data_IF_046044689275
#
_entry.id   IF_046044689275
#
_cell.length_a   1.000
_cell.length_b   1.000
_cell.length_c   1.000
_cell.angle_alpha   90.00
_cell.angle_beta   90.00
_cell.angle_gamma   90.00
#
_symmetry.space_group_name_H-M   'P 1'
#
loop_
_entity.id
_entity.type
_entity.pdbx_description
1 polymer ?
#
# COMPACT_ATOMS: atom_id res chain seq x y z
N UNK A 1 22.72 -11.00 -18.67
CA UNK A 1 24.22 -11.17 -17.62
C UNK A 1 23.27 -10.75 -16.32
N UNK A 2 23.46 -11.42 -15.06
CA UNK A 2 23.28 -11.13 -13.90
C UNK A 2 23.06 -9.54 -13.21
N UNK A 3 21.83 -9.35 -13.05
CA UNK A 3 22.47 -7.35 -12.51
C UNK A 3 23.33 -7.63 -12.05
N UNK A 4 23.74 -6.12 -11.86
CA UNK A 4 25.05 -6.11 -10.72
C UNK A 4 24.73 -4.26 -10.30
N UNK A 5 25.67 -3.72 -9.43
CA UNK A 5 25.36 -2.26 -8.95
C UNK A 5 25.84 -1.49 -10.53
N UNK A 6 26.43 -1.50 -11.45
CA UNK A 6 27.19 -0.97 -12.41
C UNK A 6 25.97 -0.68 -13.40
N UNK A 7 25.01 -1.32 -12.94
CA UNK A 7 23.60 -1.11 -14.03
C UNK A 7 22.49 -0.17 -13.38
N UNK A 8 22.79 -0.07 -12.26
CA UNK A 8 21.95 0.85 -11.27
C UNK A 8 22.93 2.06 -11.20
N UNK A 9 24.24 2.61 -11.95
CA UNK A 9 24.73 3.70 -11.82
C UNK A 9 23.22 5.13 -12.11
N UNK A 10 23.24 6.10 -11.37
CA UNK A 10 22.44 7.49 -11.31
C UNK A 10 21.31 7.18 -10.83
N UNK A 11 21.09 5.65 -10.64
CA UNK A 11 19.47 5.42 -9.94
C UNK A 11 19.25 6.26 -8.57
N UNK A 12 18.54 7.79 -8.26
CA UNK A 12 18.67 8.07 -6.62
C UNK A 12 17.27 7.73 -6.27
N UNK A 13 16.20 7.12 -7.18
CA UNK A 13 14.66 6.98 -6.49
C UNK A 13 14.71 5.79 -6.94
N UNK A 14 13.63 4.87 -5.64
CA UNK A 14 12.88 3.68 -5.84
C UNK A 14 12.43 3.53 -6.43
N UNK A 15 12.05 4.04 -7.87
CA UNK A 15 11.98 3.77 -9.04
C UNK A 15 12.24 3.61 -10.28
N UNK A 16 13.94 4.17 -9.78
CA UNK A 16 14.76 4.26 -10.90
C UNK A 16 15.44 3.12 -10.73
N UNK A 17 15.40 2.83 -9.32
CA UNK A 17 16.24 1.56 -9.30
C UNK A 17 15.46 0.52 -9.64
N UNK A 18 14.09 -0.03 -9.42
CA UNK A 18 13.26 -1.00 -9.45
C UNK A 18 13.08 -0.90 -11.25
N UNK A 19 13.62 0.28 -11.87
CA UNK A 19 13.11 0.51 -13.42
C UNK A 19 14.06 -0.39 -13.94
N UNK A 20 15.67 0.45 -13.13
CA UNK A 20 16.86 -0.49 -13.87
C UNK A 20 16.85 -2.30 -13.58
N UNK A 21 16.58 -2.20 -12.37
CA UNK A 21 16.77 -4.22 -12.04
C UNK A 21 15.97 -4.91 -12.96
N UNK A 22 14.77 -4.53 -13.00
CA UNK A 22 13.63 -5.05 -13.99
C UNK A 22 14.19 -5.15 -15.51
N UNK A 23 15.21 -4.08 -16.32
CA UNK A 23 15.68 -3.66 -17.37
C UNK A 23 16.45 -5.14 -17.47
N UNK A 24 17.43 -4.81 -16.15
CA UNK A 24 18.65 -6.18 -16.60
C UNK A 24 18.19 -7.54 -15.93
N UNK A 25 16.88 -7.61 -15.45
CA UNK A 25 16.47 -8.88 -14.89
C UNK A 25 15.14 -9.11 -15.65
N UNK A 26 14.56 -8.86 -17.08
CA UNK A 26 13.55 -8.33 -17.95
C UNK A 26 12.60 -10.06 -17.23
N UNK A 27 13.06 -11.31 -17.26
CA UNK A 27 12.59 -12.65 -16.74
C UNK A 27 12.63 -12.66 -15.21
N UNK A 28 12.37 -11.79 -14.79
CA UNK A 28 12.47 -11.89 -12.61
C UNK A 28 10.90 -12.78 -12.50
N UNK A 29 11.03 -13.62 -11.42
CA UNK A 29 9.97 -14.52 -11.47
C UNK A 29 9.06 -13.75 -10.23
N UNK A 30 7.78 -14.12 -10.65
CA UNK A 30 7.14 -13.94 -9.33
C UNK A 30 6.48 -15.51 -8.44
N UNK A 31 6.81 -15.20 -7.03
CA UNK A 31 7.19 -14.60 -6.26
C UNK A 31 8.84 -13.83 -6.89
N UNK A 32 9.31 -12.67 -6.04
CA UNK A 32 10.42 -12.27 -6.61
C UNK A 32 12.03 -12.98 -5.47
N UNK A 33 12.83 -13.42 -6.37
CA UNK A 33 13.98 -14.36 -5.27
C UNK A 33 14.75 -13.14 -4.99
N UNK A 34 14.20 -12.52 -4.13
CA UNK A 34 15.17 -11.61 -3.13
C UNK A 34 16.35 -11.48 -2.61
N UNK A 35 16.80 -12.62 -2.17
CA UNK A 35 17.73 -12.89 -1.41
C UNK A 35 18.68 -12.97 -2.58
N UNK A 36 18.55 -13.50 -3.65
CA UNK A 36 19.61 -13.94 -4.82
C UNK A 36 19.75 -12.81 -5.23
N UNK A 37 18.38 -11.98 -5.27
CA UNK A 37 19.04 -10.18 -5.50
C UNK A 37 19.75 -9.76 -4.47
N UNK A 38 19.71 -9.87 -3.33
CA UNK A 38 20.41 -9.11 -2.54
C UNK A 38 21.95 -9.26 -2.99
N UNK A 39 22.50 -10.89 -2.90
CA UNK A 39 23.37 -11.06 -3.15
C UNK A 39 24.32 -10.82 -4.41
N UNK A 40 23.34 -10.35 -5.58
CA UNK A 40 23.69 -10.08 -6.49
C UNK A 40 24.50 -8.97 -6.50
N UNK A 41 23.50 -7.84 -5.27
CA UNK A 41 23.12 -6.44 -5.53
C UNK A 41 24.15 -6.06 -3.94
N UNK A 42 25.63 -6.62 -3.98
CA UNK A 42 26.60 -6.92 -2.88
C UNK A 42 25.92 -6.98 -1.22
N UNK A 43 25.04 -7.66 -0.85
CA UNK A 43 24.42 -8.28 0.06
C UNK A 43 25.05 -9.63 0.47
N UNK A 44 26.27 -9.38 1.50
CA UNK A 44 27.03 -11.10 1.48
C UNK A 44 26.49 -12.21 2.44
N UNK A 45 25.64 -11.30 3.37
CA UNK A 45 25.03 -12.26 4.58
C UNK A 45 23.30 -11.94 4.64
N UNK A 46 22.66 -12.59 5.30
CA UNK A 46 21.27 -12.08 5.57
C UNK A 46 21.12 -12.78 6.95
N UNK A 47 21.11 -12.77 8.18
CA UNK A 47 20.59 -12.94 9.08
C UNK A 47 19.87 -12.77 9.72
N UNK A 48 19.28 -14.08 10.74
CA UNK A 48 18.01 -13.69 11.52
C UNK A 48 18.34 -13.46 12.78
N UNK A 49 17.50 -12.71 13.28
CA UNK A 49 17.33 -12.38 14.79
C UNK A 49 16.13 -12.63 15.69
N UNK A 50 16.28 -12.60 16.91
CA UNK A 50 15.23 -12.89 17.94
C UNK A 50 14.77 -11.75 18.58
N UNK A 51 15.08 -10.51 18.70
CA UNK A 51 15.04 -9.12 19.45
C UNK A 51 13.92 -8.62 19.21
N UNK A 52 13.04 -8.35 19.97
CA UNK A 52 12.43 -7.21 20.22
C UNK A 52 12.63 -5.31 19.51
N UNK A 53 13.79 -5.40 19.71
CA UNK A 53 14.64 -3.93 19.59
C UNK A 53 14.01 -3.12 18.34
N UNK A 54 14.62 -4.44 17.06
CA UNK A 54 14.02 -3.52 16.03
C UNK A 54 13.42 -4.78 14.51
N UNK A 55 13.21 -4.59 13.82
CA UNK A 55 12.43 -5.52 12.54
C UNK A 55 13.48 -5.69 11.19
N UNK A 56 14.11 -4.59 11.27
CA UNK A 56 15.02 -5.16 9.84
C UNK A 56 16.37 -3.69 10.36
N UNK A 57 17.52 -4.52 9.87
CA UNK A 57 18.79 -3.94 9.93
C UNK A 57 19.48 -4.09 8.90
N UNK A 58 20.27 -3.19 8.46
CA UNK A 58 21.34 -3.12 7.41
C UNK A 58 22.91 -2.78 8.77
N UNK A 59 23.64 -3.32 8.06
CA UNK A 59 25.14 -3.41 8.60
C UNK A 59 25.89 -3.12 7.33
N UNK A 60 26.51 -1.85 7.47
CA UNK A 60 27.66 -1.44 5.80
C UNK A 60 28.69 -0.72 6.34
N UNK A 61 29.74 -0.99 5.47
CA UNK A 61 31.02 -0.06 5.51
C UNK A 61 30.89 1.40 5.01
N UNK A 62 31.35 2.85 5.20
CA UNK A 62 31.02 4.04 4.99
C UNK A 62 30.78 3.77 3.24
N UNK A 63 31.41 3.19 2.43
CA UNK A 63 31.87 3.43 1.31
C UNK A 63 30.42 2.50 0.42
N UNK A 64 29.76 1.68 1.51
CA UNK A 64 28.87 0.48 0.73
C UNK A 64 29.16 -0.10 -0.12
N UNK A 65 30.34 -0.77 0.18
CA UNK A 65 30.74 -1.77 -0.64
C UNK A 65 30.08 -3.21 -0.83
N UNK A 66 29.45 -3.35 0.58
CA UNK A 66 29.09 -4.86 0.79
C UNK A 66 28.09 -4.51 2.28
N UNK A 67 26.96 -5.13 2.48
CA UNK A 67 25.89 -5.31 3.34
C UNK A 67 26.16 -6.34 4.26
N UNK A 68 25.38 -6.74 5.65
CA UNK A 68 24.86 -7.63 6.17
C UNK A 68 23.35 -7.09 6.56
N UNK A 69 22.66 -8.33 5.54
CA UNK A 69 21.11 -7.67 6.46
C UNK A 69 20.90 -8.91 7.90
N UNK A 70 20.20 -8.00 8.54
CA UNK A 70 19.73 -8.60 10.28
C UNK A 70 17.68 -8.66 9.46
N UNK A 71 17.16 -9.74 9.72
CA UNK A 71 15.78 -9.42 9.75
C UNK A 71 14.93 -10.31 11.02
N UNK A 72 14.34 -10.18 11.40
CA UNK A 72 13.40 -10.57 12.79
C UNK A 72 12.95 -11.60 12.37
N UNK A 73 13.23 -13.00 13.19
CA UNK A 73 12.44 -14.46 12.56
C UNK A 73 10.73 -13.84 13.19
N UNK A 74 10.00 -14.39 11.77
CA UNK A 74 8.80 -14.29 11.73
C UNK A 74 8.15 -14.89 10.36
N UNK A 75 6.99 -14.51 10.26
CA UNK A 75 6.56 -14.79 9.09
C UNK A 75 6.89 -14.63 7.67
N UNK A 76 7.33 -15.44 6.72
CA UNK A 76 8.03 -15.37 5.97
C UNK A 76 7.83 -14.19 4.36
N UNK A 77 6.19 -13.79 4.51
CA UNK A 77 6.15 -12.27 3.70
C UNK A 77 6.43 -11.18 4.51
N UNK A 78 6.21 -10.97 5.75
CA UNK A 78 7.14 -9.88 6.55
C UNK A 78 8.55 -10.02 6.52
N UNK A 79 9.84 -10.94 6.37
CA UNK A 79 10.74 -10.91 6.55
C UNK A 79 11.27 -10.69 5.09
N UNK A 80 10.79 -11.44 3.85
CA UNK A 80 10.71 -10.80 2.64
C UNK A 80 10.89 -9.50 2.37
N UNK A 81 9.88 -8.75 2.78
CA UNK A 81 9.33 -7.12 3.12
C UNK A 81 10.57 -6.34 3.63
N UNK A 82 10.95 -6.77 4.92
CA UNK A 82 12.16 -6.45 5.40
C UNK A 82 13.82 -6.86 4.70
N UNK A 83 14.09 -7.73 4.36
CA UNK A 83 15.21 -7.76 3.37
C UNK A 83 15.11 -6.83 2.41
N UNK A 84 13.87 -6.75 1.51
CA UNK A 84 13.66 -5.61 0.36
C UNK A 84 13.60 -4.19 0.93
N UNK A 85 13.06 -3.86 1.57
CA UNK A 85 13.54 -2.65 2.32
C UNK A 85 15.29 -2.16 2.40
N UNK A 86 16.06 -3.43 3.45
CA UNK A 86 17.08 -3.19 3.82
C UNK A 86 17.70 -3.02 2.43
N UNK A 87 17.54 -3.79 1.43
CA UNK A 87 18.06 -3.37 -0.19
C UNK A 87 18.39 -2.29 -0.67
N UNK A 88 16.83 -1.28 -0.21
CA UNK A 88 16.41 -0.02 -0.54
C UNK A 88 17.97 1.04 0.35
N UNK A 89 17.57 0.75 1.54
CA UNK A 89 18.58 1.46 2.32
C UNK A 89 20.17 1.12 1.47
N UNK A 90 20.54 -0.02 1.37
CA UNK A 90 21.80 -0.05 0.74
C UNK A 90 22.26 0.56 -0.33
N UNK A 91 20.92 0.26 -1.76
CA UNK A 91 21.30 0.71 -2.90
C UNK A 91 21.30 2.38 -3.28
N UNK A 92 20.31 3.05 -2.41
CA UNK A 92 20.71 3.94 -2.15
C UNK A 92 21.51 5.33 -1.82
N UNK A 93 22.17 5.87 -2.23
CA UNK A 93 23.51 6.47 -1.83
C UNK A 93 23.05 7.97 -0.81
N UNK A 94 22.10 8.30 -0.95
CA UNK A 94 21.72 9.49 0.07
C UNK A 94 21.07 8.97 1.28
N UNK A 95 20.51 7.48 1.50
CA UNK A 95 20.57 6.67 2.91
C UNK A 95 21.39 6.82 3.29
N UNK A 96 21.88 7.51 4.77
CA UNK A 96 23.14 7.98 5.58
C UNK A 96 22.36 7.34 6.82
N UNK A 97 22.54 6.49 7.81
CA UNK A 97 22.58 5.82 8.90
C UNK A 97 22.82 6.78 9.94
N UNK A 98 21.54 6.79 11.13
CA UNK A 98 21.83 8.01 11.66
C UNK A 98 22.99 7.40 12.82
N UNK A 99 23.17 5.55 13.24
CA UNK A 99 24.45 5.38 13.49
C UNK A 99 25.44 4.92 12.79
N UNK A 100 26.66 5.46 13.24
CA UNK A 100 27.69 4.50 12.14
C UNK A 100 27.94 3.41 11.80
N UNK A 101 27.87 3.45 10.23
CA UNK A 101 27.45 1.94 9.39
C UNK A 101 26.00 0.90 9.84
N UNK A 102 25.36 1.80 10.41
CA UNK A 102 23.75 0.90 11.16
C UNK A 102 22.64 1.52 10.70
N UNK A 103 22.08 0.61 9.64
CA UNK A 103 20.30 1.06 9.81
C UNK A 103 20.02 -0.05 10.78
N UNK A 104 18.81 1.14 11.83
CA UNK A 104 18.00 -0.57 12.43
C UNK A 104 16.73 0.74 12.35
N UNK A 105 15.86 -0.87 11.72
CA UNK A 105 14.17 -0.27 11.22
C UNK A 105 13.27 -1.11 11.66
N UNK A 106 12.56 0.06 12.76
CA UNK A 106 11.24 -0.95 13.82
C UNK A 106 9.85 -0.80 13.29
N UNK A 107 9.36 -2.04 13.59
CA UNK A 107 7.71 -2.28 13.21
C UNK A 107 7.11 -0.62 12.36
N UNK A 108 7.57 0.05 13.08
CA UNK A 108 6.50 1.40 12.53
C UNK A 108 7.09 1.85 11.12
N UNK A 109 8.55 2.02 11.37
CA UNK A 109 9.37 2.16 9.84
C UNK A 109 8.69 1.52 8.65
N UNK A 110 8.59 0.15 9.19
CA UNK A 110 8.25 -0.46 8.02
C UNK A 110 6.44 -0.37 7.02
N UNK A 111 5.75 0.21 8.05
CA UNK A 111 4.57 0.76 7.35
C UNK A 111 4.10 2.18 7.28
N UNK A 112 5.54 2.88 7.44
CA UNK A 112 5.46 4.21 6.77
C UNK A 112 5.35 4.45 5.68
N UNK A 113 4.27 5.33 5.50
CA UNK A 113 3.71 6.23 3.88
C UNK A 113 4.23 7.19 3.76
N UNK A 114 4.34 8.43 4.58
CA UNK A 114 4.55 9.72 4.22
C UNK A 114 5.59 10.08 5.57
N UNK A 115 6.16 11.30 5.00
CA UNK A 115 7.20 12.07 6.05
C UNK A 115 6.99 13.04 6.77
N UNK A 116 7.54 13.35 7.65
CA UNK A 116 7.67 14.55 7.94
C UNK A 116 8.13 15.99 7.37
N UNK A 117 7.54 16.99 7.24
CA UNK A 117 8.26 17.86 6.67
C UNK A 117 9.98 18.11 7.44
N UNK A 118 10.73 18.07 6.94
CA UNK A 118 12.23 18.20 7.38
C UNK A 118 12.99 16.54 7.76
N UNK A 119 12.27 15.95 8.41
CA UNK A 119 12.58 14.75 8.74
C UNK A 119 13.68 13.75 7.71
N UNK A 120 14.50 14.02 7.60
CA UNK A 120 15.08 13.13 6.57
C UNK A 120 15.10 11.62 6.71
N UNK A 121 15.23 11.05 8.26
CA UNK A 121 15.32 10.05 8.50
C UNK A 121 14.04 9.38 7.94
N UNK A 122 13.05 9.74 8.00
CA UNK A 122 11.43 9.10 7.77
C UNK A 122 11.25 9.08 6.19
N UNK A 123 11.79 10.33 5.50
CA UNK A 123 12.12 10.64 4.26
C UNK A 123 12.77 8.82 3.73
N UNK A 124 13.88 8.29 4.28
CA UNK A 124 14.43 7.53 3.81
C UNK A 124 13.89 5.73 4.30
N UNK A 125 13.80 5.97 5.61
CA UNK A 125 12.42 4.53 5.70
C UNK A 125 10.89 4.75 4.88
N UNK A 126 10.35 5.77 4.10
CA UNK A 126 9.06 6.00 3.20
C UNK A 126 10.40 5.27 1.67
N UNK A 127 10.80 5.59 1.19
CA UNK A 127 12.00 5.62 0.04
C UNK A 127 12.08 3.98 0.14
N UNK A 128 12.65 3.68 1.50
CA UNK A 128 13.19 2.08 1.47
C UNK A 128 11.73 1.18 1.44
N UNK A 129 10.72 1.48 1.98
CA UNK A 129 9.19 0.93 1.77
C UNK A 129 9.06 0.82 0.42
N UNK A 130 8.61 2.07 -0.48
CA UNK A 130 8.47 2.45 -1.76
C UNK A 130 9.66 1.82 -2.31
N UNK A 131 10.71 1.46 -2.91
CA UNK A 131 11.64 0.34 -3.01
C UNK A 131 10.92 -1.38 -3.17
N UNK A 132 10.49 -1.65 -1.66
CA UNK A 132 10.22 -3.16 -1.70
C UNK A 132 9.02 -3.31 -2.00
N UNK A 133 8.20 -2.18 -2.00
CA UNK A 133 7.15 -2.39 -2.53
C UNK A 133 6.79 -3.01 -3.68
N UNK A 134 7.72 -1.79 -4.63
CA UNK A 134 7.63 -1.76 -5.45
C UNK A 134 8.72 -2.86 -6.73
N UNK A 135 9.30 -3.35 -5.66
CA UNK A 135 10.24 -4.65 -5.87
C UNK A 135 9.80 -6.00 -5.73
N UNK A 136 9.18 -6.10 -4.45
CA UNK A 136 8.49 -7.11 -4.77
C UNK A 136 7.03 -7.42 -5.73
N UNK A 137 6.35 -6.52 -5.75
CA UNK A 137 5.27 -6.28 -6.44
C UNK A 137 5.58 -5.63 -7.89
N UNK A 138 6.68 -5.52 -8.74
CA UNK A 138 6.60 -5.00 -9.92
C UNK A 138 5.63 -4.32 -10.99
N UNK A 139 5.48 -3.19 -11.01
CA UNK A 139 3.65 -2.41 -11.30
C UNK A 139 3.64 -3.44 -12.55
N UNK A 140 4.28 -3.75 -13.50
CA UNK A 140 3.63 -4.39 -14.70
C UNK A 140 3.24 -5.76 -14.58
N UNK A 141 3.68 -6.45 -13.99
CA UNK A 141 3.11 -7.63 -13.06
C UNK A 141 2.69 -8.28 -12.15
N UNK A 142 2.10 -7.05 -11.73
CA UNK A 142 0.78 -6.73 -10.73
C UNK A 142 -0.03 -6.21 -11.82
N UNK A 143 0.27 -5.33 -12.68
CA UNK A 143 -0.90 -5.28 -13.66
C UNK A 143 -1.81 -6.05 -14.39
N UNK A 144 -0.35 -7.22 -14.73
CA UNK A 144 -0.66 -8.50 -15.41
C UNK A 144 -1.70 -9.63 -14.79
N UNK A 145 -1.27 -9.47 -13.07
CA UNK A 145 -2.23 -10.49 -12.75
C UNK A 145 -3.63 -9.91 -12.02
N UNK A 146 -3.92 -8.60 -12.13
CA UNK A 146 -5.33 -8.15 -11.99
C UNK A 146 -6.00 -8.38 -13.41
N UNK A 147 -5.39 -8.59 -14.30
CA UNK A 147 -5.88 -8.15 -15.57
C UNK A 147 -7.06 -9.20 -15.59
N UNK A 148 -7.42 -10.34 -15.34
CA UNK A 148 -8.42 -10.55 -14.87
C UNK A 148 -9.58 -10.63 -13.89
N UNK A 149 -9.46 -9.70 -13.30
CA UNK A 149 -10.12 -9.39 -12.18
C UNK A 149 -11.43 -8.21 -12.38
N UNK A 150 -12.50 -8.83 -11.98
CA UNK A 150 -14.00 -7.80 -12.48
C UNK A 150 -13.51 -7.11 -11.15
N UNK A 151 -13.76 -5.75 -11.36
CA UNK A 151 -14.08 -5.18 -10.42
C UNK A 151 -13.04 -5.20 -8.76
N UNK A 152 -13.34 -4.34 -8.23
CA UNK A 152 -12.54 -4.08 -6.70
C UNK A 152 -13.68 -5.29 -5.96
N UNK A 153 -12.70 -6.22 -5.17
CA UNK A 153 -12.45 -7.37 -4.69
C UNK A 153 -11.78 -7.30 -3.49
N UNK A 154 -11.38 -7.43 -2.22
CA UNK A 154 -10.81 -7.97 -1.37
C UNK A 154 -10.28 -9.21 -1.43
N UNK A 155 -11.05 -10.59 -1.88
CA UNK A 155 -10.75 -11.69 -2.26
C UNK A 155 -9.20 -11.32 -3.22
N UNK A 156 -9.29 -10.55 -4.44
CA UNK A 156 -8.05 -10.19 -5.04
C UNK A 156 -6.92 -9.53 -4.23
N UNK A 157 -7.03 -8.55 -3.59
CA UNK A 157 -6.00 -8.54 -2.35
C UNK A 157 -5.17 -9.98 -1.33
N UNK A 158 -6.59 -10.85 -1.59
CA UNK A 158 -5.73 -11.81 -0.68
C UNK A 158 -5.31 -13.10 -1.84
N UNK A 159 -5.06 -12.95 -2.99
CA UNK A 159 -5.02 -13.56 -4.34
C UNK A 159 -3.19 -13.33 -4.35
N UNK A 160 -3.16 -11.57 -4.31
CA UNK A 160 -2.07 -11.19 -5.24
C UNK A 160 -0.90 -10.94 -3.78
N UNK A 161 -1.54 -11.27 -2.20
CA UNK A 161 -0.44 -11.34 -1.41
C UNK A 161 -0.32 -12.68 -1.24
N UNK A 162 -0.86 -13.80 -1.63
CA UNK A 162 -0.44 -15.10 -1.59
C UNK A 162 0.84 -15.46 -2.77
N UNK A 163 0.27 -14.95 -4.24
CA UNK A 163 1.08 -14.81 -5.36
C UNK A 163 2.46 -14.16 -5.21
N UNK A 164 2.31 -13.06 -4.88
CA UNK A 164 3.68 -12.31 -5.06
C UNK A 164 4.59 -12.56 -3.68
N UNK A 165 4.02 -13.40 -2.56
CA UNK A 165 4.59 -13.55 -1.67
C UNK A 165 4.78 -12.68 -0.43
N UNK A 166 3.65 -12.12 -0.62
CA UNK A 166 3.84 -10.03 0.56
C UNK A 166 2.88 -10.37 1.95
N UNK A 167 2.74 -9.49 2.62
CA UNK A 167 1.90 -9.21 3.44
C UNK A 167 0.43 -8.70 2.60
N UNK A 168 -0.91 -9.16 3.15
CA UNK A 168 -1.96 -8.39 3.23
C UNK A 168 -1.92 -7.37 2.89
N UNK A 169 -1.36 -6.26 3.47
CA UNK A 169 -1.58 -5.21 4.05
C UNK A 169 -0.24 -4.64 2.47
N UNK A 170 0.60 -4.73 2.37
CA UNK A 170 1.41 -4.85 1.40
C UNK A 170 0.75 -5.02 -0.01
N UNK A 171 -0.24 -6.08 -0.44
CA UNK A 171 -0.80 -6.35 -1.54
C UNK A 171 -2.06 -5.48 -1.44
N UNK A 172 -2.39 -5.43 -0.24
CA UNK A 172 -3.72 -3.86 -0.19
C UNK A 172 -3.30 -2.84 -0.69
N UNK A 173 -2.16 -2.28 -0.26
CA UNK A 173 -1.36 -0.41 -0.69
C UNK A 173 -1.40 -0.84 -2.02
N UNK A 174 -0.29 -1.95 -2.77
CA UNK A 174 -0.19 -2.16 -4.18
C UNK A 174 -1.37 -2.57 -5.14
N UNK A 175 -2.60 -2.97 -4.62
CA UNK A 175 -3.71 -2.76 -5.26
C UNK A 175 -4.38 -2.23 -5.50
N UNK A 176 -4.83 -1.05 -4.23
CA UNK A 176 -5.42 0.19 -4.00
C UNK A 176 -4.48 1.76 -4.85
N UNK A 177 -3.22 1.33 -5.45
CA UNK A 177 -2.18 2.42 -6.03
C UNK A 177 -2.43 2.09 -7.32
N UNK A 178 -2.58 0.84 -7.85
CA UNK A 178 -2.54 0.55 -9.14
C UNK A 178 -4.25 0.13 -9.72
N UNK A 179 -5.06 0.13 -9.40
CA UNK A 179 -6.08 -0.14 -9.51
C UNK A 179 -6.78 1.08 -10.34
N UNK A 180 -7.67 0.55 -11.33
CA UNK A 180 -7.77 1.43 -12.20
C UNK A 180 -9.47 2.46 -11.83
N UNK A 181 -10.23 1.65 -11.36
CA UNK A 181 -11.10 2.03 -10.41
C UNK A 181 -10.86 3.02 -8.92
N UNK A 182 -11.64 4.15 -8.30
CA UNK A 182 -11.44 4.51 -7.48
C UNK A 182 -12.12 4.21 -6.34
N UNK A 183 -11.24 3.28 -5.46
CA UNK A 183 -11.14 2.35 -4.24
C UNK A 183 -10.31 3.27 -2.93
N UNK A 184 -10.76 2.99 -1.68
CA UNK A 184 -9.73 2.41 -0.52
C UNK A 184 -9.92 1.46 0.09
N UNK A 185 -8.27 1.06 0.77
CA UNK A 185 -8.61 -0.08 2.01
C UNK A 185 -8.15 0.79 2.98
N UNK A 186 -9.29 0.17 4.17
CA UNK A 186 -9.20 0.88 5.37
C UNK A 186 -8.36 -0.44 6.08
N UNK A 187 -7.62 -0.33 6.76
CA UNK A 187 -7.01 -1.16 8.31
C UNK A 187 -7.67 -0.87 9.43
N UNK A 188 -8.42 -1.49 9.92
CA UNK A 188 -8.92 -1.51 11.04
C UNK A 188 -7.98 -3.10 12.33
N UNK A 189 -8.09 -2.56 13.38
CA UNK A 189 -7.55 -3.06 14.26
C UNK A 189 -8.27 -3.03 16.00
N UNK A 190 -8.97 -4.14 16.37
CA UNK A 190 -10.08 -3.89 17.40
C UNK A 190 -10.92 -2.68 17.56
N UNK A 191 -11.37 -2.78 16.37
CA UNK A 191 -12.71 -1.85 16.42
C UNK A 191 -11.79 -0.27 15.69
N UNK A 192 -10.73 -0.31 15.86
CA UNK A 192 -9.80 0.90 15.33
C UNK A 192 -9.13 1.33 14.17
N UNK A 193 -9.25 2.20 13.46
CA UNK A 193 -8.75 2.36 12.25
C UNK A 193 -7.34 2.92 12.64
N UNK A 194 -6.56 1.69 11.63
CA UNK A 194 -5.13 1.95 12.08
C UNK A 194 -4.14 2.28 10.94
N UNK A 195 -4.99 2.34 9.49
CA UNK A 195 -4.46 2.74 8.26
C UNK A 195 -5.22 2.99 7.14
N UNK A 196 -4.96 3.90 6.43
CA UNK A 196 -5.87 4.18 4.90
C UNK A 196 -4.83 4.08 3.66
N UNK A 197 -5.24 3.18 2.63
CA UNK A 197 -5.12 3.34 1.62
C UNK A 197 -5.41 4.05 0.79
N UNK A 198 -5.52 5.09 -0.30
CA UNK A 198 -6.49 5.46 -1.07
C UNK A 198 -6.12 5.42 -2.50
N UNK A 199 -6.59 5.46 -3.38
CA UNK A 199 -6.38 6.50 -4.79
C UNK A 199 -6.28 7.37 -5.08
N UNK A 200 -5.52 8.18 -6.03
CA UNK A 200 -5.06 9.64 -6.12
C UNK A 200 -6.61 10.13 -6.39
N UNK A 201 -7.55 9.44 -6.98
CA UNK A 201 -8.89 10.06 -7.36
C UNK A 201 -10.09 9.97 -6.23
N UNK A 202 -9.72 8.76 -5.11
CA UNK A 202 -10.45 8.89 -4.36
C UNK A 202 -10.65 9.65 -3.43
N UNK A 203 -11.17 10.43 -2.86
CA UNK A 203 -11.18 11.25 -1.52
C UNK A 203 -10.70 11.22 -0.21
N UNK A 204 -10.29 11.93 0.26
CA UNK A 204 -9.74 11.76 1.86
C UNK A 204 -10.87 11.10 2.87
N UNK A 205 -10.32 10.44 2.93
CA UNK A 205 -10.64 9.19 4.59
C UNK A 205 -10.87 10.23 5.18
N UNK A 206 -11.95 10.59 5.78
CA UNK A 206 -12.39 11.67 7.19
C UNK A 206 -11.97 10.62 8.85
N UNK A 207 -12.44 9.52 8.62
CA UNK A 207 -11.53 8.83 9.65
C UNK A 207 -10.33 8.85 10.26
N UNK A 208 -9.89 9.39 11.23
CA UNK A 208 -8.51 9.69 11.58
C UNK A 208 -7.81 8.72 12.05
N UNK A 209 -6.54 8.07 12.18
CA UNK A 209 -6.12 6.92 12.40
C UNK A 209 -6.21 6.76 13.97
N UNK A 210 -6.35 6.10 14.72
CA UNK A 210 -6.38 5.91 16.15
C UNK A 210 -8.03 5.75 15.98
N UNK A 211 -9.08 6.63 15.67
CA UNK A 211 -10.41 6.58 15.76
C UNK A 211 -10.94 5.38 15.33
N UNK A 212 -12.36 5.43 15.57
CA UNK A 212 -13.15 4.03 15.90
C UNK A 212 -13.60 4.15 14.40
N UNK A 213 -13.69 2.70 13.60
CA UNK A 213 -14.33 2.58 12.99
C UNK A 213 -16.04 2.77 13.29
N UNK A 214 -16.31 3.67 12.47
CA UNK A 214 -18.16 4.77 12.43
C UNK A 214 -18.74 2.92 12.48
N UNK A 215 -20.00 3.49 13.34
CA UNK A 215 -20.81 2.39 14.15
C UNK A 215 -21.91 2.27 12.56
N UNK A 216 -21.98 3.06 11.58
CA UNK A 216 -22.56 2.39 10.64
C UNK A 216 -22.15 1.50 9.30
N UNK A 217 -20.69 1.26 9.67
CA UNK A 217 -19.90 0.67 8.64
C UNK A 217 -20.65 -0.60 8.75
N UNK A 218 -20.40 -1.57 7.37
CA UNK A 218 -20.24 -3.05 7.37
C UNK A 218 -19.63 -4.21 8.41
N UNK A 219 -18.58 -3.36 8.54
CA UNK A 219 -17.47 -4.27 9.76
C UNK A 219 -18.31 -4.45 11.02
N UNK A 220 -19.36 -3.78 11.80
CA UNK A 220 -19.89 -3.63 13.06
C UNK A 220 -21.28 -4.90 12.46
N UNK A 221 -21.94 -5.21 11.83
CA UNK A 221 -22.66 -5.93 11.26
C UNK A 221 -22.19 -7.47 11.43
N UNK A 222 -23.42 -8.21 11.45
CA UNK A 222 -23.20 -9.73 12.00
C UNK A 222 -24.14 -10.68 11.02
N UNK A 223 -23.74 -11.93 11.10
CA UNK A 223 -22.17 -12.62 10.79
C UNK A 223 -21.05 -12.67 10.18
N UNK A 224 -19.62 -11.60 10.15
CA UNK A 224 -18.77 -11.81 9.30
C UNK A 224 -17.49 -13.23 10.13
N UNK A 225 -17.30 -14.30 8.34
CA UNK A 225 -16.73 -15.21 8.98
C UNK A 225 -15.23 -14.90 8.82
N UNK A 226 -14.54 -15.12 9.93
CA UNK A 226 -13.03 -14.71 10.16
C UNK A 226 -12.65 -15.06 9.03
N UNK A 227 -11.15 -14.98 8.06
CA UNK A 227 -11.00 -15.18 6.89
C UNK A 227 -11.40 -15.68 5.68
N UNK A 228 -12.84 -15.03 5.47
CA UNK A 228 -13.38 -14.95 4.61
C UNK A 228 -14.33 -13.24 4.13
N UNK A 229 -14.06 -12.95 3.04
CA UNK A 229 -14.39 -11.42 2.32
C UNK A 229 -16.12 -11.35 2.48
N UNK A 230 -16.94 -10.45 3.29
CA UNK A 230 -18.36 -10.20 3.03
C UNK A 230 -18.47 -10.41 1.34
N UNK A 231 -20.11 -10.53 1.76
CA UNK A 231 -20.34 -9.35 0.36
C UNK A 231 -20.35 -8.15 0.06
N UNK A 232 -19.91 -7.74 -0.92
CA UNK A 232 -20.00 -6.18 -1.01
C UNK A 232 -21.49 -5.40 -0.75
N UNK A 233 -21.51 -4.58 0.14
CA UNK A 233 -23.17 -3.62 0.09
C UNK A 233 -22.61 -2.19 -0.17
N UNK A 234 -23.89 -1.58 -0.20
CA UNK A 234 -24.12 -0.52 -0.42
C UNK A 234 -24.02 0.33 1.15
N UNK A 235 -23.21 1.38 1.06
CA UNK A 235 -22.70 2.24 2.05
C UNK A 235 -23.18 3.37 2.12
N UNK A 236 -23.61 4.32 3.43
CA UNK A 236 -23.31 5.97 3.76
C UNK A 236 -21.74 6.48 3.30
N UNK A 237 -22.04 7.06 2.29
CA UNK A 237 -20.94 7.80 1.60
C UNK A 237 -20.12 8.86 3.22
N UNK A 238 -21.12 8.91 3.90
CA UNK A 238 -20.85 10.69 4.91
C UNK A 238 -20.24 9.46 5.93
N UNK A 239 -20.31 8.16 6.05
CA UNK A 239 -19.28 7.32 7.07
C UNK A 239 -18.00 7.68 6.82
N UNK A 240 -17.48 7.56 5.78
CA UNK A 240 -15.80 7.39 5.21
C UNK A 240 -15.17 9.08 4.44
N UNK A 241 -15.80 9.76 3.99
CA UNK A 241 -15.45 11.07 3.09
C UNK A 241 -16.68 12.07 3.38
N UNK A 242 -15.78 13.39 3.67
CA UNK A 242 -16.44 14.40 3.25
C UNK A 242 -17.62 14.68 2.14
N UNK A 243 -19.47 14.23 2.32
CA UNK A 243 -20.25 15.04 1.16
C UNK A 243 -20.23 16.53 0.89
N UNK A 244 -19.80 16.93 0.12
CA UNK A 244 -20.40 18.30 0.36
C UNK A 244 -22.04 18.27 0.17
N UNK A 245 -22.68 19.36 0.84
CA UNK A 245 -24.37 19.49 0.87
C UNK A 245 -24.96 19.66 -0.28
N UNK A 246 -24.24 20.41 -1.20
CA UNK A 246 -24.79 20.95 -2.84
C UNK A 246 -24.28 20.15 -3.30
N UNK A 247 -23.77 18.84 -3.38
CA UNK A 247 -23.37 17.35 -4.62
C UNK A 247 -23.93 16.28 -4.14
N UNK A 248 -24.73 16.03 -5.43
CA UNK A 248 -25.43 14.58 -5.28
C UNK A 248 -24.33 13.68 -4.46
N UNK A 249 -24.49 12.66 -3.17
CA UNK A 249 -23.50 12.00 -2.56
C UNK A 249 -23.05 10.81 -3.66
N UNK A 250 -22.11 10.75 -3.60
CA UNK A 250 -21.74 9.37 -5.02
C UNK A 250 -21.89 7.63 -4.22
N UNK A 251 -22.41 7.31 -4.91
CA UNK A 251 -22.56 5.72 -4.22
C UNK A 251 -21.41 5.41 -4.03
N UNK A 252 -21.22 4.47 -2.88
CA UNK A 252 -20.18 4.05 -1.94
C UNK A 252 -20.56 2.60 -1.47
N UNK A 253 -19.82 2.01 -2.00
CA UNK A 253 -19.01 0.22 -1.82
C UNK A 253 -18.57 0.01 -0.31
N UNK A 254 -19.17 -0.79 0.35
CA UNK A 254 -18.33 -1.62 1.75
C UNK A 254 -18.53 -3.17 1.05
N UNK A 255 -16.72 -3.73 1.54
CA UNK A 255 -17.00 -5.15 2.02
C UNK A 255 -15.91 -5.21 2.48
N UNK A 256 -15.67 -6.38 3.73
CA UNK A 256 -15.25 -6.59 5.00
C UNK A 256 -14.68 -7.59 4.96
N UNK A 257 -13.42 -7.83 5.10
CA UNK A 257 -12.12 -9.33 5.78
C UNK A 257 -12.12 -8.97 6.95
N UNK A 258 -12.39 -9.63 7.91
CA UNK A 258 -11.66 -9.85 9.18
C UNK A 258 -10.54 -11.00 9.45
N UNK A 259 -9.91 -10.54 10.32
CA UNK A 259 -8.91 -11.40 10.61
C UNK A 259 -8.76 -11.91 11.89
N UNK A 260 -8.68 -13.51 12.13
CA UNK A 260 -8.54 -13.99 13.54
C UNK A 260 -7.80 -13.10 14.65
N UNK A 261 -7.21 -12.21 14.74
CA UNK A 261 -6.20 -11.34 15.33
C UNK A 261 -7.12 -10.21 15.60
N UNK A 262 -8.43 -9.90 15.00
CA UNK A 262 -8.51 -8.79 15.80
C UNK A 262 -8.82 -7.28 14.76
N UNK A 263 -7.89 -8.00 13.55
CA UNK A 263 -7.78 -6.87 12.37
C UNK A 263 -8.42 -7.09 11.32
N UNK A 264 -8.94 -6.52 10.77
CA UNK A 264 -10.03 -6.47 9.23
C UNK A 264 -9.01 -5.27 8.61
N UNK A 265 -9.42 -5.56 7.21
CA UNK A 265 -9.25 -4.88 6.04
C UNK A 265 -10.92 -4.57 5.59
N UNK A 266 -10.95 -3.36 5.31
CA UNK A 266 -12.46 -2.40 4.74
C UNK A 266 -11.81 -2.10 3.38
N UNK A 267 -12.94 -2.46 2.45
CA UNK A 267 -12.54 -1.86 0.92
C UNK A 267 -13.51 -0.89 0.86
N UNK A 268 -13.70 -0.10 0.29
CA UNK A 268 -14.24 0.85 -0.52
C UNK A 268 -14.30 1.58 -1.46
N UNK A 269 -15.42 1.16 -1.96
CA UNK A 269 -15.29 1.81 -3.61
C UNK A 269 -16.26 2.24 -3.81
N UNK A 270 -16.32 3.93 -4.90
CA UNK A 270 -16.70 4.93 -5.74
C UNK A 270 -17.09 4.46 -6.64
N UNK A 271 -18.37 4.20 -7.05
CA UNK A 271 -19.04 3.92 -8.14
C UNK A 271 -18.50 5.03 -9.05
N UNK A 272 -18.31 4.95 -10.39
CA UNK A 272 -18.24 6.34 -11.21
C UNK A 272 -19.42 6.92 -11.54
N UNK A 273 -19.13 8.41 -11.37
CA UNK A 273 -20.84 9.81 -11.32
C UNK A 273 -20.72 9.48 -12.80
N UNK A 274 -22.21 9.52 -13.03
CA UNK A 274 -22.13 8.77 -14.58
C UNK A 274 -21.70 10.34 -14.97
N UNK A 275 -21.78 10.42 -16.05
CA UNK A 275 -21.08 11.89 -16.96
C UNK A 275 -22.76 12.32 -17.11
N UNK A 276 -23.46 13.33 -16.41
CA UNK A 276 -24.67 13.74 -16.79
C UNK A 276 -24.72 14.05 -18.32
N UNK A 277 -25.48 13.75 -18.76
CA UNK A 277 -25.41 14.11 -20.66
C UNK A 277 -25.55 15.30 -20.58
N UNK A 278 -25.42 16.34 -21.32
CA UNK A 278 -25.92 17.46 -21.31
C UNK A 278 -27.68 18.10 -21.43
N UNK A 279 -28.11 16.49 -21.87
CA UNK A 279 -29.80 16.67 -21.40
C UNK A 279 -30.25 16.76 -20.08
N UNK A 280 -29.48 15.69 -19.35
CA UNK A 280 -29.68 15.44 -17.78
C UNK A 280 -29.36 16.81 -17.05
N UNK A 281 -28.09 17.57 -17.46
CA UNK A 281 -27.45 18.59 -16.93
C UNK A 281 -28.76 19.83 -17.17
N UNK A 282 -29.38 20.20 -18.27
CA UNK A 282 -30.31 20.93 -18.52
C UNK A 282 -31.71 21.04 -18.26
N UNK A 283 -31.70 19.49 -17.60
CA UNK A 283 -33.10 19.06 -16.75
C UNK A 283 -33.04 19.51 -15.54
N UNK A 284 -31.58 18.85 -14.76
CA UNK A 284 -31.55 19.58 -13.44
C UNK A 284 -31.65 20.94 -13.08
N UNK A 285 -30.81 21.71 -13.96
CA UNK A 285 -30.69 23.18 -13.90
C UNK A 285 -32.44 23.27 -14.41
N UNK A 286 -32.77 23.23 -15.08
CA UNK A 286 -34.39 23.83 -15.56
C UNK A 286 -35.56 23.07 -14.33
N UNK A 287 -35.06 22.21 -13.19
CA UNK A 287 -35.66 22.05 -12.32
C UNK A 287 -35.56 23.45 -11.22
N UNK A 288 -34.52 23.25 -10.98
CA UNK A 288 -33.80 23.93 -9.98
C UNK A 288 -34.45 25.65 -10.10
N UNK A 289 -34.42 26.41 -11.64
CA UNK A 289 -35.44 27.55 -11.15
C UNK A 289 -36.71 27.44 -11.59
N UNK A 290 -37.33 26.41 -11.45
CA UNK A 290 -38.95 26.49 -11.00
C UNK A 290 -39.27 26.22 -10.19
N UNK A 291 -38.50 25.51 -8.91
CA UNK A 291 -39.07 25.66 -7.37
C UNK A 291 -38.57 27.00 -6.78
N UNK A 292 -37.77 27.49 -7.49
CA UNK A 292 -37.50 28.92 -7.04
C UNK A 292 -38.38 30.71 -7.10
N UNK A 293 -39.23 29.97 -8.04
CA UNK A 293 -40.03 31.25 -8.68
C UNK A 293 -41.32 31.25 -8.02
N UNK A 294 -41.98 30.73 -7.32
CA UNK A 294 -42.92 30.53 -6.42
C UNK A 294 -43.25 30.96 -4.86
N UNK A 295 -42.48 32.10 -4.60
CA UNK A 295 -42.98 32.72 -3.33
C UNK A 295 -42.86 34.22 -3.53
N UNK A 296 -43.87 35.00 -3.80
CA UNK A 296 -43.93 36.25 -3.84
C UNK A 296 -45.58 36.45 -3.16
#
# INVERSE_FOLDING_TARGET
MPVSRMDLADAGSPEALVKRILQAEPNLPVPVPIQELCARLGVRRIEDHDTDEFEGGLVTDAKRSDGTILAKRGGEPRRRFTIAHELGHLLMAHHVPDQPGRFLCNSSDLLRVTAKEGDQRQRREVEANRFATLMLMPPHLLRGAMAAFRGPDLQHVLVLARDFAVGKETAARAYVQHHPERIAIVVAGNGRVQRCYRSLSFPAIICAVGGPVPTGSLYHSSPHRPSIASDTAACRPDLWIDVKRDLRAPDLHEQVYLQRNGFAMILLHLDAVPEESAEERRLNEGWRHRFHSGRR
#
